data_IF_325379009900
#
_entry.id   IF_325379009900
#
_cell.length_a   1.000
_cell.length_b   1.000
_cell.length_c   1.000
_cell.angle_alpha   90.00
_cell.angle_beta   90.00
_cell.angle_gamma   90.00
#
_symmetry.space_group_name_H-M   'P 1'
#
loop_
_entity.id
_entity.type
_entity.pdbx_description
1 polymer ?
#
# COMPACT_ATOMS: atom_id res chain seq x y z
N UNK A 1 -49.41 6.84 -22.83
CA UNK A 1 -49.13 5.73 -22.17
C UNK A 1 -50.68 5.43 -21.42
N UNK A 2 -50.68 4.45 -21.67
CA UNK A 2 -52.29 3.65 -20.25
C UNK A 2 -51.78 2.81 -19.19
N UNK A 3 -52.72 3.17 -18.10
CA UNK A 3 -52.44 1.85 -16.86
C UNK A 3 -53.20 0.51 -17.85
N UNK A 4 -52.55 -0.54 -17.56
CA UNK A 4 -52.75 -1.70 -17.92
C UNK A 4 -52.35 -2.98 -16.51
N UNK A 5 -53.16 -2.32 -15.78
CA UNK A 5 -53.34 -3.49 -15.05
C UNK A 5 -52.38 -3.60 -13.81
N UNK A 6 -52.10 -4.15 -12.85
CA UNK A 6 -51.24 -4.85 -11.46
C UNK A 6 -50.63 -5.69 -12.30
N UNK A 7 -49.29 -6.40 -11.28
CA UNK A 7 -47.68 -7.34 -11.67
C UNK A 7 -47.82 -7.45 -10.02
N UNK A 8 -47.70 -8.11 -9.61
CA UNK A 8 -47.23 -8.21 -7.99
C UNK A 8 -47.10 -7.41 -7.53
N UNK A 9 -48.68 -6.72 -7.22
CA UNK A 9 -48.70 -5.19 -6.76
C UNK A 9 -47.75 -3.90 -7.41
N UNK A 10 -47.05 -4.20 -8.98
CA UNK A 10 -46.94 -2.98 -9.07
C UNK A 10 -47.64 -2.67 -10.54
N UNK A 11 -47.98 -1.25 -10.26
CA UNK A 11 -48.63 -0.61 -11.58
C UNK A 11 -48.32 -0.73 -12.86
N UNK A 12 -48.92 -1.96 -13.76
CA UNK A 12 -48.46 -2.08 -15.71
C UNK A 12 -48.78 -0.92 -16.26
N UNK A 13 -47.92 -0.66 -17.03
CA UNK A 13 -48.51 0.50 -18.01
C UNK A 13 -48.38 0.06 -19.57
N UNK A 14 -49.04 0.70 -20.87
CA UNK A 14 -48.79 -0.37 -22.29
C UNK A 14 -48.37 1.34 -22.51
N UNK A 15 -47.81 1.30 -23.57
CA UNK A 15 -47.36 1.80 -24.56
C UNK A 15 -48.18 1.87 -25.38
N UNK A 16 -49.03 3.31 -26.09
CA UNK A 16 -50.06 3.51 -26.87
C UNK A 16 -49.81 3.12 -28.50
N UNK A 17 -48.24 3.68 -28.67
CA UNK A 17 -47.78 3.80 -29.93
C UNK A 17 -46.88 2.67 -30.45
N UNK A 18 -46.15 1.49 -29.83
CA UNK A 18 -45.95 0.22 -29.71
C UNK A 18 -46.37 -0.78 -29.43
N UNK A 19 -47.18 -0.56 -28.76
CA UNK A 19 -48.03 -1.94 -27.89
C UNK A 19 -46.89 -2.87 -26.00
N UNK A 20 -45.54 -2.06 -26.00
CA UNK A 20 -45.05 -2.29 -25.47
C UNK A 20 -45.67 -2.28 -23.80
N UNK A 21 -45.48 -3.35 -23.46
CA UNK A 21 -45.81 -3.20 -21.56
C UNK A 21 -44.74 -2.96 -20.83
N UNK A 22 -44.69 -2.16 -19.58
CA UNK A 22 -43.69 -1.46 -18.89
C UNK A 22 -44.36 -1.27 -17.14
N UNK A 23 -43.42 -1.88 -16.13
CA UNK A 23 -43.87 -1.33 -15.06
C UNK A 23 -43.13 -0.24 -14.74
N UNK A 24 -43.96 0.84 -14.26
CA UNK A 24 -42.96 2.92 -13.63
C UNK A 24 -42.27 1.97 -12.02
N UNK A 25 -41.27 2.64 -11.96
CA UNK A 25 -40.76 2.58 -10.71
C UNK A 25 -39.30 2.39 -11.20
N UNK A 26 -38.21 3.01 -9.91
CA UNK A 26 -36.60 3.34 -10.35
C UNK A 26 -35.89 1.70 -10.97
N UNK A 27 -35.45 1.48 -11.62
CA UNK A 27 -34.57 0.15 -11.63
C UNK A 27 -33.57 0.46 -10.83
N UNK A 28 -33.15 0.39 -10.11
CA UNK A 28 -31.58 0.25 -9.51
C UNK A 28 -30.95 0.20 -10.48
N UNK A 29 -29.50 0.63 -10.70
CA UNK A 29 -28.70 0.46 -11.89
C UNK A 29 -27.52 -0.46 -11.31
N UNK A 30 -26.49 -0.78 -11.85
CA UNK A 30 -25.35 -1.50 -11.80
C UNK A 30 -24.18 -0.40 -10.75
N UNK A 31 -24.36 0.69 -11.50
CA UNK A 31 -23.56 1.74 -10.40
C UNK A 31 -24.01 1.93 -9.42
N UNK A 32 -25.50 2.28 -9.45
CA UNK A 32 -26.01 2.59 -7.69
C UNK A 32 -26.10 1.93 -7.12
N UNK A 33 -25.76 0.13 -7.24
CA UNK A 33 -26.13 -0.92 -6.76
C UNK A 33 -23.98 -1.06 -6.47
N UNK A 34 -23.62 -0.90 -6.94
CA UNK A 34 -21.91 -0.08 -6.65
C UNK A 34 -21.93 0.58 -5.89
N UNK A 35 -22.42 1.78 -5.72
CA UNK A 35 -22.14 3.29 -5.08
C UNK A 35 -22.47 2.84 -3.41
N UNK A 36 -23.68 1.81 -3.06
CA UNK A 36 -24.24 1.06 -2.23
C UNK A 36 -23.32 0.46 -1.38
N UNK A 37 -23.00 -0.90 -2.41
CA UNK A 37 -22.18 -1.55 -2.13
C UNK A 37 -20.55 -0.99 -1.96
N UNK A 38 -20.20 -0.02 -2.49
CA UNK A 38 -18.40 0.37 -1.80
C UNK A 38 -18.34 1.50 -1.10
N UNK A 39 -19.22 2.19 -1.03
CA UNK A 39 -19.10 3.47 -0.85
C UNK A 39 -20.16 3.55 0.84
N UNK A 40 -21.28 2.83 0.65
CA UNK A 40 -22.30 2.85 1.47
C UNK A 40 -22.34 2.02 2.31
N UNK A 41 -20.75 1.17 1.91
CA UNK A 41 -20.57 -0.23 2.92
C UNK A 41 -21.52 -1.47 3.25
N UNK A 42 -22.95 -1.55 2.30
CA UNK A 42 -23.89 -1.92 2.14
C UNK A 42 -23.48 -3.11 2.22
N UNK A 43 -24.86 -4.31 2.39
CA UNK A 43 -24.37 -5.73 2.46
C UNK A 43 -25.55 -6.15 1.13
N UNK A 44 -25.21 -7.09 0.49
CA UNK A 44 -26.23 -7.34 -0.86
C UNK A 44 -27.52 -7.62 0.18
N UNK A 45 -27.99 -8.26 0.92
CA UNK A 45 -29.03 -7.93 2.16
C UNK A 45 -30.16 -6.99 2.07
N UNK A 46 -29.13 -5.31 2.35
CA UNK A 46 -29.78 -4.27 3.12
C UNK A 46 -29.70 -3.61 1.48
N UNK A 47 -28.99 -3.93 0.51
CA UNK A 47 -29.12 -3.11 -0.88
C UNK A 47 -30.94 -4.01 -1.29
N UNK A 48 -31.05 -5.31 -1.43
CA UNK A 48 -32.19 -6.12 -1.32
C UNK A 48 -33.19 -5.42 -1.07
N UNK A 49 -33.14 -5.16 0.47
CA UNK A 49 -34.34 -4.55 1.15
C UNK A 49 -34.91 -3.33 1.12
N UNK A 50 -33.90 -2.45 0.85
CA UNK A 50 -34.17 -0.94 0.54
C UNK A 50 -34.64 -0.38 -0.93
N UNK A 51 -33.91 -1.71 -1.65
CA UNK A 51 -34.33 -1.46 -3.33
C UNK A 51 -36.21 -2.25 -3.58
N UNK A 52 -36.06 -3.24 -3.04
CA UNK A 52 -37.46 -4.31 -3.39
C UNK A 52 -36.31 -4.77 -4.37
N UNK A 53 -35.42 -5.42 -4.95
CA UNK A 53 -34.64 -6.01 -5.87
C UNK A 53 -34.09 -7.39 -5.18
N UNK A 54 -34.49 -8.52 -5.74
CA UNK A 54 -33.71 -9.56 -5.10
C UNK A 54 -32.24 -9.71 -4.83
N UNK A 55 -31.68 -10.44 -3.76
CA UNK A 55 -30.45 -10.63 -3.46
C UNK A 55 -29.37 -11.26 -5.21
N UNK A 56 -30.14 -11.90 -5.30
CA UNK A 56 -29.83 -12.49 -7.06
C UNK A 56 -29.15 -11.78 -8.07
N UNK A 57 -30.37 -10.62 -7.62
CA UNK A 57 -30.37 -9.58 -9.30
C UNK A 57 -29.23 -8.53 -8.56
N UNK A 58 -29.20 -8.34 -7.48
CA UNK A 58 -28.05 -7.22 -6.97
C UNK A 58 -26.68 -7.93 -7.41
N UNK A 59 -26.51 -9.07 -6.88
CA UNK A 59 -25.27 -10.20 -7.28
C UNK A 59 -24.73 -10.04 -8.44
N UNK A 60 -25.67 -10.31 -9.49
CA UNK A 60 -26.12 -9.96 -10.86
C UNK A 60 -25.02 -8.60 -11.13
N UNK A 61 -26.17 -7.72 -11.08
CA UNK A 61 -25.58 -5.91 -11.13
C UNK A 61 -24.21 -5.75 -10.79
N UNK A 62 -23.86 -6.18 -9.55
CA UNK A 62 -22.46 -6.20 -9.19
C UNK A 62 -21.54 -6.61 -10.45
N UNK A 63 -21.85 -8.03 -10.30
CA UNK A 63 -21.22 -8.88 -12.19
C UNK A 63 -20.81 -7.60 -12.99
N UNK A 64 -22.08 -7.07 -13.38
CA UNK A 64 -21.81 -6.34 -14.47
C UNK A 64 -20.79 -5.05 -14.60
N UNK A 65 -20.70 -4.31 -13.34
CA UNK A 65 -19.97 -3.32 -13.04
C UNK A 65 -18.50 -3.59 -13.63
N UNK A 66 -18.20 -2.68 -14.89
CA UNK A 66 -16.51 -3.19 -15.36
C UNK A 66 -16.15 -1.78 -15.48
N UNK A 67 -15.14 -1.23 -14.56
CA UNK A 67 -14.13 -0.47 -14.54
C UNK A 67 -13.08 -0.87 -15.69
N UNK A 68 -12.63 0.09 -16.91
CA UNK A 68 -11.41 0.26 -17.21
C UNK A 68 -10.85 0.69 -16.73
N UNK A 69 -9.74 0.36 -15.92
CA UNK A 69 -8.84 0.98 -15.31
C UNK A 69 -7.64 1.41 -16.46
N UNK A 70 -7.55 3.07 -16.95
CA UNK A 70 -6.62 3.71 -16.97
C UNK A 70 -5.27 4.08 -16.79
N UNK A 71 -4.44 4.13 -16.94
CA UNK A 71 -2.74 4.94 -16.03
C UNK A 71 -3.24 6.05 -16.25
N UNK A 72 -2.84 6.90 -15.26
CA UNK A 72 -3.70 8.59 -15.18
C UNK A 72 -2.28 9.50 -15.89
N UNK A 73 -2.40 9.91 -17.03
CA UNK A 73 -1.54 10.74 -17.70
C UNK A 73 -1.01 12.11 -16.92
N UNK A 74 -0.17 12.09 -16.22
CA UNK A 74 0.42 13.08 -15.32
C UNK A 74 1.43 14.06 -15.86
N UNK A 75 1.34 14.89 -15.45
CA UNK A 75 2.80 16.03 -16.19
C UNK A 75 3.23 17.17 -14.52
N UNK A 76 3.94 17.22 -14.68
CA UNK A 76 4.35 18.27 -13.49
C UNK A 76 6.49 17.91 -12.96
N UNK A 77 6.04 18.45 -11.68
CA UNK A 77 7.27 17.60 -11.64
C UNK A 77 7.63 17.77 -10.03
N UNK A 78 8.38 16.46 -9.01
CA UNK A 78 7.94 16.24 -7.30
C UNK A 78 8.73 14.75 -7.12
N UNK A 79 8.31 14.96 -6.07
CA UNK A 79 8.93 13.33 -5.14
C UNK A 79 7.37 12.42 -5.81
N UNK A 80 8.03 11.09 -5.82
CA UNK A 80 7.21 9.86 -6.11
C UNK A 80 7.25 9.01 -4.28
N UNK A 81 6.14 8.76 -4.41
CA UNK A 81 6.27 7.98 -3.24
C UNK A 81 5.84 6.10 -4.25
N UNK A 82 6.34 5.48 -3.52
CA UNK A 82 6.25 3.80 -4.18
C UNK A 82 5.99 2.87 -2.91
N UNK A 83 5.08 2.13 -2.95
CA UNK A 83 5.21 0.56 -2.27
C UNK A 83 3.88 -0.18 -2.90
N UNK A 84 3.82 -1.38 -2.29
CA UNK A 84 3.24 -2.41 -2.27
C UNK A 84 2.60 -3.31 -1.25
N UNK A 85 1.28 -3.37 -1.60
CA UNK A 85 0.32 -3.75 -0.59
C UNK A 85 -0.55 -4.94 -1.14
N UNK A 86 -0.70 -6.20 -0.29
CA UNK A 86 -1.06 -7.22 -0.25
C UNK A 86 -3.16 -7.20 0.28
N UNK A 87 -3.92 -7.75 -0.48
CA UNK A 87 -5.43 -8.06 0.16
C UNK A 87 -5.64 -9.18 0.33
N UNK A 88 -4.55 -10.23 -0.17
CA UNK A 88 -4.99 -11.48 -0.03
C UNK A 88 -3.55 -12.64 -0.49
N UNK A 89 -3.57 -13.78 -0.29
CA UNK A 89 -2.48 -14.28 -1.53
C UNK A 89 -2.94 -14.09 -3.15
N UNK A 90 -1.82 -13.71 -3.62
CA UNK A 90 -1.33 -13.53 -5.19
C UNK A 90 -1.99 -12.08 -5.51
N UNK A 91 -2.38 -11.25 -4.39
CA UNK A 91 -3.43 -10.33 -4.69
C UNK A 91 -3.23 -8.58 -4.09
N UNK A 92 -2.33 -8.08 -4.70
CA UNK A 92 -1.77 -6.92 -4.59
C UNK A 92 -2.19 -5.70 -4.90
N UNK A 93 -1.35 -4.65 -4.77
CA UNK A 93 -0.98 -3.27 -5.83
C UNK A 93 0.22 -3.10 -5.92
N UNK A 94 0.42 -2.18 -6.54
CA UNK A 94 1.57 -1.32 -6.93
C UNK A 94 1.45 0.30 -6.66
N UNK A 95 1.41 1.23 -6.08
CA UNK A 95 1.14 2.44 -6.26
C UNK A 95 2.16 3.05 -6.54
N UNK A 96 2.12 4.43 -7.23
CA UNK A 96 3.13 5.38 -7.26
C UNK A 96 1.95 6.77 -6.76
N UNK A 97 2.46 7.88 -5.95
CA UNK A 97 1.79 8.77 -5.86
C UNK A 97 2.79 9.95 -5.56
N UNK A 98 2.05 11.12 -5.73
CA UNK A 98 3.13 12.42 -5.57
C UNK A 98 2.74 12.61 -4.45
N UNK A 99 4.14 13.42 -3.92
CA UNK A 99 4.21 13.93 -2.40
C UNK A 99 3.83 14.99 -1.91
N UNK A 100 2.82 15.02 -0.96
CA UNK A 100 2.02 16.37 -0.94
C UNK A 100 0.71 16.59 -1.65
N UNK A 101 0.48 16.52 -2.97
CA UNK A 101 -0.74 16.33 -3.10
C UNK A 101 -1.53 14.82 -3.07
N UNK A 102 -0.68 13.79 -2.86
CA UNK A 102 -1.70 12.84 -2.67
C UNK A 102 -1.65 12.24 -4.03
N UNK A 103 -1.33 12.62 -5.41
CA UNK A 103 -2.23 12.57 -6.57
C UNK A 103 -1.51 11.35 -6.88
N UNK A 104 -2.45 10.12 -8.01
CA UNK A 104 -2.01 8.95 -8.02
C UNK A 104 -1.20 9.42 -9.68
N UNK A 105 -0.29 8.87 -9.57
CA UNK A 105 0.94 8.65 -11.00
C UNK A 105 0.48 7.21 -11.45
N UNK A 106 0.61 6.33 -10.82
CA UNK A 106 1.15 4.64 -11.25
C UNK A 106 -0.03 4.16 -10.29
N UNK A 107 -0.61 3.26 -10.78
CA UNK A 107 -1.32 1.98 -10.16
C UNK A 107 -1.31 0.45 -11.08
N UNK A 108 -0.52 -0.81 -10.29
CA UNK A 108 -1.13 -1.39 -11.37
C UNK A 108 -1.10 -2.89 -10.19
N UNK A 109 -2.14 -3.76 -10.80
CA UNK A 109 -2.17 -4.90 -9.78
C UNK A 109 -0.81 -6.25 -10.41
N UNK A 110 -0.43 -6.54 -9.18
CA UNK A 110 0.42 -7.43 -9.14
C UNK A 110 0.19 -8.62 -8.44
N UNK A 111 0.69 -9.76 -8.58
CA UNK A 111 0.32 -11.01 -8.08
C UNK A 111 1.57 -11.09 -6.80
N UNK A 112 2.55 -10.71 -6.79
CA UNK A 112 3.98 -10.49 -5.79
C UNK A 112 5.00 -9.39 -6.85
N UNK A 113 5.79 -8.93 -5.85
CA UNK A 113 6.46 -7.65 -5.77
C UNK A 113 7.46 -8.33 -6.55
N UNK A 114 7.99 -7.52 -7.53
CA UNK A 114 9.30 -7.55 -8.30
C UNK A 114 9.62 -6.10 -8.82
N UNK A 115 10.76 -6.47 -9.14
CA UNK A 115 11.59 -5.19 -9.51
C UNK A 115 10.94 -4.61 -11.07
N UNK A 116 11.15 -5.19 -11.61
CA UNK A 116 10.22 -4.88 -12.95
C UNK A 116 8.69 -4.03 -12.90
N UNK A 117 8.23 -4.20 -11.77
CA UNK A 117 6.49 -3.24 -11.26
C UNK A 117 7.01 -2.35 -11.01
N UNK A 118 8.06 -1.73 -10.52
CA UNK A 118 8.77 -0.46 -10.12
C UNK A 118 9.36 0.29 -11.29
N UNK A 119 10.14 -0.68 -11.87
CA UNK A 119 10.83 0.06 -12.96
C UNK A 119 9.34 -0.05 -14.49
N UNK A 120 8.43 -0.32 -14.04
CA UNK A 120 7.28 -0.04 -15.62
C UNK A 120 6.55 1.12 -14.55
N UNK A 121 6.03 1.32 -13.50
CA UNK A 121 5.90 2.47 -12.61
C UNK A 121 6.87 3.74 -13.05
N UNK A 122 8.21 3.28 -12.65
CA UNK A 122 8.98 5.08 -13.25
C UNK A 122 8.74 5.32 -14.60
N UNK A 123 8.96 3.97 -15.39
CA UNK A 123 8.85 4.47 -16.79
C UNK A 123 7.36 4.83 -17.10
N UNK A 124 6.49 4.67 -16.87
CA UNK A 124 5.03 4.85 -17.16
C UNK A 124 5.47 6.74 -16.97
N UNK A 125 5.24 7.14 -15.87
CA UNK A 125 5.63 8.34 -14.74
C UNK A 125 6.48 9.17 -16.12
N UNK A 126 7.83 8.80 -16.78
CA UNK A 126 8.56 9.60 -16.85
C UNK A 126 8.11 10.22 -18.30
N UNK A 127 7.55 8.69 -19.49
CA UNK A 127 6.71 8.77 -20.50
C UNK A 127 5.67 9.89 -20.50
N UNK A 128 4.98 9.97 -19.45
CA UNK A 128 3.77 11.45 -19.02
C UNK A 128 4.46 12.42 -19.50
N UNK A 129 5.62 12.66 -19.39
CA UNK A 129 6.14 14.17 -18.84
C UNK A 129 6.56 14.71 -17.63
N UNK A 130 6.22 13.66 -16.87
CA UNK A 130 6.48 14.01 -15.68
C UNK A 130 7.86 13.86 -14.78
N UNK A 131 8.81 14.91 -14.61
CA UNK A 131 10.01 15.06 -13.83
C UNK A 131 9.84 14.84 -12.68
N UNK A 132 11.10 13.50 -12.27
CA UNK A 132 11.12 12.49 -10.65
C UNK A 132 12.13 13.32 -10.24
N UNK A 133 11.96 14.03 -9.71
CA UNK A 133 13.00 14.60 -7.98
C UNK A 133 13.58 14.00 -7.49
N UNK A 134 12.79 13.02 -6.73
CA UNK A 134 12.81 11.71 -5.64
C UNK A 134 11.83 10.83 -5.61
N UNK A 135 12.48 9.62 -4.73
CA UNK A 135 11.58 8.16 -5.17
C UNK A 135 11.51 8.27 -3.59
N UNK A 136 10.57 7.87 -2.65
CA UNK A 136 10.37 7.27 -1.57
C UNK A 136 10.24 5.93 -1.64
N UNK A 137 11.00 4.88 -0.47
CA UNK A 137 10.69 3.72 -1.13
C UNK A 137 10.91 2.86 0.42
N UNK A 138 10.48 0.95 0.67
CA UNK A 138 10.55 0.56 1.60
C UNK A 138 11.89 0.19 1.39
N UNK A 139 12.16 -0.68 2.24
CA UNK A 139 13.99 -1.57 2.15
C UNK A 139 13.71 -2.33 1.25
N UNK A 140 13.06 -2.91 0.00
CA UNK A 140 13.51 -3.31 -0.70
C UNK A 140 14.82 -3.38 -1.47
N UNK A 141 15.98 -3.82 -1.29
CA UNK A 141 17.68 -3.90 -1.65
C UNK A 141 17.87 -3.65 -3.21
N UNK A 142 17.10 -4.07 -3.61
CA UNK A 142 17.49 -4.16 -5.07
C UNK A 142 17.09 -2.60 -6.58
N UNK A 143 16.00 -2.48 -5.19
CA UNK A 143 15.13 -0.65 -5.75
C UNK A 143 16.58 0.43 -5.67
N UNK A 144 17.34 0.38 -4.77
CA UNK A 144 18.42 1.44 -4.46
C UNK A 144 19.33 1.02 -5.19
N UNK A 145 19.51 -0.28 -6.08
CA UNK A 145 20.10 -0.65 -7.38
C UNK A 145 20.06 0.34 -9.13
N UNK A 146 18.71 -0.17 -8.69
CA UNK A 146 17.83 -0.01 -9.85
C UNK A 146 17.88 1.49 -10.44
N UNK A 147 17.62 2.10 -9.17
CA UNK A 147 16.93 3.57 -9.09
C UNK A 147 18.96 4.65 -8.75
N UNK A 148 19.53 4.12 -8.53
CA UNK A 148 20.94 4.77 -8.40
C UNK A 148 20.96 6.42 -8.78
N UNK A 149 20.46 6.58 -10.29
CA UNK A 149 20.66 7.77 -10.65
C UNK A 149 19.38 8.58 -10.10
N UNK A 150 18.55 8.70 -9.49
CA UNK A 150 18.02 9.60 -8.58
C UNK A 150 18.24 9.48 -6.77
N UNK A 151 17.41 10.68 -6.46
CA UNK A 151 17.63 10.96 -5.07
C UNK A 151 16.64 9.77 -4.42
N UNK A 152 17.12 8.45 -3.39
CA UNK A 152 15.92 7.84 -3.19
C UNK A 152 16.34 8.08 -1.43
N UNK A 153 15.00 8.14 -1.08
CA UNK A 153 14.69 8.08 0.75
C UNK A 153 14.18 7.03 0.87
N UNK A 154 15.24 6.24 1.74
CA UNK A 154 14.61 5.05 2.51
C UNK A 154 13.43 5.02 3.65
N UNK A 155 12.37 4.77 3.51
CA UNK A 155 11.46 4.94 4.64
C UNK A 155 12.02 4.80 6.37
N UNK A 156 12.08 5.64 6.78
CA UNK A 156 12.65 5.48 8.22
C UNK A 156 11.69 4.26 8.97
N UNK A 157 10.18 4.75 8.79
CA UNK A 157 9.42 3.56 9.43
C UNK A 157 9.42 2.23 9.43
N UNK A 158 9.80 2.30 7.97
CA UNK A 158 10.11 0.36 7.51
C UNK A 158 11.67 -0.03 7.99
N UNK A 159 12.59 1.08 8.46
CA UNK A 159 13.49 1.21 8.92
C UNK A 159 13.45 0.76 10.25
N UNK A 160 12.68 0.99 10.88
CA UNK A 160 12.57 1.08 12.77
C UNK A 160 11.61 -0.26 12.61
N UNK A 161 11.05 -1.11 11.77
CA UNK A 161 10.13 -2.21 11.38
C UNK A 161 11.18 -2.69 11.12
N UNK A 162 12.11 -3.38 9.97
CA UNK A 162 13.25 -3.76 10.05
C UNK A 162 14.25 -4.31 11.79
N UNK A 163 14.51 -3.16 11.93
CA UNK A 163 15.11 -3.45 13.38
C UNK A 163 14.59 -3.88 14.61
N UNK A 164 13.24 -3.55 14.51
CA UNK A 164 12.40 -4.32 15.66
C UNK A 164 12.11 -5.81 15.29
N UNK A 165 11.72 -5.86 13.74
CA UNK A 165 11.78 -7.98 13.93
C UNK A 165 13.27 -8.51 13.55
N UNK A 166 14.17 -7.51 14.17
CA UNK A 166 15.95 -8.00 14.35
C UNK A 166 15.81 -8.13 15.74
N UNK A 167 15.29 -7.23 16.68
CA UNK A 167 15.17 -7.38 18.32
C UNK A 167 14.60 -7.64 18.73
N UNK A 168 13.35 -7.74 17.73
CA UNK A 168 11.64 -7.81 19.19
C UNK A 168 11.58 -6.53 19.40
N UNK A 169 10.51 -6.15 20.23
CA UNK A 169 9.72 -4.96 20.15
C UNK A 169 10.09 -4.83 21.80
N UNK A 170 10.41 -5.33 22.41
CA UNK A 170 11.20 -5.60 23.84
C UNK A 170 12.50 -6.42 24.17
N UNK A 171 13.72 -6.01 23.45
CA UNK A 171 15.22 -6.45 23.76
C UNK A 171 15.44 -6.19 24.93
N UNK A 172 16.52 -8.26 25.22
CA UNK A 172 16.40 -8.38 26.91
C UNK A 172 17.96 -7.80 26.56
N UNK A 173 18.57 -7.54 25.98
CA UNK A 173 19.91 -7.04 25.96
C UNK A 173 20.15 -5.36 25.87
N UNK A 174 21.13 -5.24 26.75
CA UNK A 174 21.23 -3.88 26.73
C UNK A 174 21.70 -2.65 25.47
N UNK A 175 22.29 -3.49 24.48
CA UNK A 175 22.75 -3.08 23.29
C UNK A 175 21.63 -2.91 22.60
N UNK A 176 20.67 -4.19 22.47
CA UNK A 176 19.70 -3.88 21.76
C UNK A 176 18.51 -2.61 21.88
N UNK A 177 18.37 -2.52 23.15
CA UNK A 177 17.48 -1.53 23.64
C UNK A 177 17.68 -0.10 23.61
N UNK A 178 19.13 0.15 23.72
CA UNK A 178 20.22 1.36 22.99
C UNK A 178 19.67 1.68 21.72
N UNK A 179 19.81 0.40 20.42
CA UNK A 179 19.56 0.36 19.65
C UNK A 179 18.38 0.43 18.54
N UNK A 180 17.37 0.00 19.61
CA UNK A 180 16.02 -0.12 19.27
C UNK A 180 15.75 1.70 18.99
N UNK A 181 15.99 2.24 20.42
CA UNK A 181 15.88 3.77 21.08
C UNK A 181 16.55 4.84 20.09
N UNK A 182 17.69 4.55 19.29
CA UNK A 182 18.15 5.16 18.63
C UNK A 182 17.34 5.32 17.08
N UNK A 183 16.63 3.99 17.15
CA UNK A 183 16.15 4.06 15.40
C UNK A 183 14.70 4.64 16.03
N UNK A 184 14.07 4.62 17.18
CA UNK A 184 12.83 5.64 17.16
C UNK A 184 12.96 6.58 16.82
N UNK A 185 14.23 7.23 17.63
CA UNK A 185 14.37 8.89 17.80
C UNK A 185 15.20 9.45 16.08
N UNK A 186 15.47 8.71 15.01
CA UNK A 186 15.92 8.96 14.08
C UNK A 186 15.22 9.80 13.30
N UNK A 187 13.54 9.78 13.43
CA UNK A 187 12.50 10.84 13.01
C UNK A 187 12.78 12.15 13.27
N UNK A 188 13.65 12.55 14.50
CA UNK A 188 13.74 13.99 15.14
C UNK A 188 15.24 14.10 15.16
N UNK A 189 15.86 13.84 14.41
CA UNK A 189 17.91 14.01 14.11
C UNK A 189 18.01 14.34 12.94
N UNK A 190 18.76 15.03 12.60
CA UNK A 190 19.77 15.00 11.38
C UNK A 190 20.53 14.01 11.30
N UNK A 191 21.16 13.73 9.58
CA UNK A 191 22.11 12.87 9.37
C UNK A 191 23.18 12.57 10.15
N UNK A 192 23.76 13.59 10.11
CA UNK A 192 25.10 14.17 11.10
C UNK A 192 24.97 13.74 12.63
N UNK A 193 24.03 13.99 13.43
CA UNK A 193 23.37 13.03 14.71
C UNK A 193 23.18 12.16 15.14
N UNK A 194 22.30 11.45 13.47
CA UNK A 194 22.42 10.06 13.89
C UNK A 194 22.93 9.46 13.90
N UNK A 195 24.23 9.34 12.50
CA UNK A 195 25.50 9.03 12.24
C UNK A 195 26.81 8.90 13.49
N UNK A 196 26.47 10.30 14.08
CA UNK A 196 27.55 10.34 15.12
C UNK A 196 26.98 9.46 16.38
N UNK A 197 25.72 9.38 16.58
CA UNK A 197 25.37 8.77 18.01
C UNK A 197 25.34 7.23 17.84
N UNK A 198 25.65 6.53 16.29
CA UNK A 198 25.28 5.41 15.83
C UNK A 198 26.61 5.00 15.89
N UNK A 199 27.86 5.74 15.36
CA UNK A 199 29.28 5.72 15.68
C UNK A 199 29.55 5.55 16.95
N UNK A 200 28.69 5.79 18.04
CA UNK A 200 29.57 5.76 19.21
C UNK A 200 28.50 4.67 19.83
N UNK A 201 27.88 4.17 19.40
CA UNK A 201 26.77 3.04 19.40
C UNK A 201 27.56 1.66 19.09
N UNK A 202 28.31 1.61 18.08
CA UNK A 202 29.43 0.89 17.46
C UNK A 202 30.92 0.65 18.40
N UNK A 203 31.14 2.09 18.45
CA UNK A 203 32.27 1.62 19.83
C UNK A 203 32.14 1.65 21.12
N UNK A 204 30.74 1.71 21.58
CA UNK A 204 30.29 1.17 22.76
C UNK A 204 30.54 -0.45 23.15
N UNK A 205 30.07 -0.81 21.85
CA UNK A 205 29.61 -2.22 21.87
C UNK A 205 30.22 -3.28 21.17
N UNK A 206 31.58 -2.75 20.74
CA UNK A 206 32.64 -3.42 19.84
C UNK A 206 32.96 -4.41 20.22
N UNK A 207 33.32 -5.18 21.37
CA UNK A 207 33.65 -6.13 21.74
C UNK A 207 32.50 -6.99 21.90
N UNK A 208 31.42 -6.46 22.58
CA UNK A 208 30.11 -7.58 22.52
C UNK A 208 29.81 -7.75 21.60
N UNK A 209 29.84 -7.16 19.98
CA UNK A 209 29.29 -7.56 19.01
C UNK A 209 30.09 -8.82 18.15
N UNK A 210 31.86 -8.80 18.74
CA UNK A 210 32.53 -9.60 17.78
C UNK A 210 32.58 -11.38 19.21
N UNK A 211 31.97 -11.03 20.15
CA UNK A 211 31.53 -12.41 20.79
C UNK A 211 31.04 -13.24 20.03
N UNK A 212 31.96 -15.15 20.00
CA UNK A 212 31.29 -15.90 19.49
C UNK A 212 31.18 -17.06 20.25
N UNK A 213 30.45 -17.71 19.65
CA UNK A 213 29.85 -19.45 20.42
C UNK A 213 30.31 -20.35 20.00
N UNK A 214 30.24 -21.56 20.04
CA UNK A 214 30.52 -22.76 18.95
C UNK A 214 28.96 -23.09 18.91
N UNK A 215 28.19 -23.13 18.16
CA UNK A 215 26.77 -24.16 17.73
C UNK A 215 27.17 -25.84 18.14
N UNK A 216 26.92 -25.84 19.43
CA UNK A 216 26.78 -27.47 20.08
C UNK A 216 26.39 -28.63 18.61
N UNK A 217 25.38 -27.91 18.02
CA UNK A 217 24.63 -29.23 17.02
C UNK A 217 25.43 -29.10 15.31
N UNK A 218 26.41 -28.02 14.48
CA UNK A 218 26.99 -27.63 13.76
C UNK A 218 28.29 -27.99 14.30
N UNK A 219 28.78 -27.22 15.30
CA UNK A 219 30.35 -27.49 15.40
C UNK A 219 30.85 -26.18 15.13
N UNK A 220 29.79 -25.45 14.55
CA UNK A 220 30.78 -24.00 13.34
C UNK A 220 30.48 -22.87 15.03
N UNK A 221 31.38 -22.30 14.57
CA UNK A 221 32.12 -20.74 15.31
C UNK A 221 30.66 -20.00 14.74
N UNK A 222 29.94 -19.15 15.60
CA UNK A 222 29.10 -18.13 14.93
C UNK A 222 29.05 -17.31 15.96
N UNK A 223 28.58 -15.80 15.60
CA UNK A 223 28.47 -14.75 16.67
C UNK A 223 27.14 -14.72 17.12
N UNK A 224 27.69 -14.38 18.96
CA UNK A 224 26.95 -15.01 19.73
C UNK A 224 25.96 -14.15 19.35
N UNK A 225 25.76 -13.23 19.30
CA UNK A 225 24.66 -11.94 18.98
C UNK A 225 24.47 -11.50 17.21
N UNK A 226 24.26 -12.77 17.11
CA UNK A 226 23.89 -12.78 15.73
C UNK A 226 22.68 -11.36 14.73
N UNK A 227 21.41 -11.25 16.15
CA UNK A 227 20.16 -10.64 15.44
C UNK A 227 20.71 -9.03 15.98
N UNK A 228 21.62 -8.83 16.92
CA UNK A 228 21.68 -7.51 17.16
C UNK A 228 22.88 -7.23 16.10
N UNK A 229 24.28 -7.59 15.71
CA UNK A 229 24.94 -7.58 14.30
C UNK A 229 23.77 -7.29 12.96
N UNK A 230 22.76 -8.05 12.78
CA UNK A 230 22.17 -7.99 11.66
C UNK A 230 21.18 -6.91 11.81
N UNK A 231 21.17 -6.11 12.60
CA UNK A 231 20.40 -4.68 12.90
C UNK A 231 21.28 -3.76 12.46
N UNK A 232 22.33 -3.99 13.22
CA UNK A 232 23.53 -2.28 13.05
C UNK A 232 23.94 -2.45 11.70
N UNK A 233 24.19 -3.74 10.57
CA UNK A 233 23.95 -3.96 9.14
C UNK A 233 23.42 -3.20 8.73
N UNK A 234 21.91 -3.58 9.03
CA UNK A 234 20.81 -3.15 8.54
C UNK A 234 20.83 -1.45 8.32
N UNK A 235 21.08 -0.81 9.70
CA UNK A 235 21.37 0.61 9.70
C UNK A 235 22.56 1.19 8.92
N UNK A 236 23.21 0.62 9.20
CA UNK A 236 24.62 0.96 8.48
C UNK A 236 24.54 1.20 6.63
N UNK A 237 23.89 -0.45 6.23
CA UNK A 237 23.29 -0.13 4.80
C UNK A 237 22.63 0.67 3.91
N UNK A 238 21.69 0.79 4.94
CA UNK A 238 20.65 1.95 4.58
C UNK A 238 20.93 3.53 4.86
N UNK A 239 21.95 3.65 5.70
CA UNK A 239 22.00 4.90 6.05
C UNK A 239 22.61 6.10 4.79
N UNK A 240 23.13 5.85 3.94
CA UNK A 240 23.15 7.21 2.91
C UNK A 240 21.64 7.43 2.39
N UNK A 241 21.03 6.40 2.65
CA UNK A 241 19.28 7.11 1.89
C UNK A 241 18.67 7.11 3.32
N UNK A 242 19.13 7.09 3.83
CA UNK A 242 17.52 7.32 5.72
C UNK A 242 17.42 8.90 5.86
N UNK A 243 18.80 9.87 5.25
CA UNK A 243 17.98 11.29 5.23
C UNK A 243 18.39 11.63 4.27
N UNK A 244 17.87 11.33 2.55
CA UNK A 244 17.85 12.51 1.30
C UNK A 244 16.84 13.43 1.60
N UNK A 245 15.70 13.32 2.65
CA UNK A 245 15.07 14.27 2.64
C UNK A 245 16.06 15.22 2.90
N UNK A 246 16.86 15.74 3.51
CA UNK A 246 17.49 16.67 3.80
C UNK A 246 18.27 17.23 2.90
N UNK A 247 18.44 16.23 1.51
CA UNK A 247 18.56 17.48 0.26
C UNK A 247 18.02 17.88 -0.52
N UNK A 248 16.55 17.48 -0.39
CA UNK A 248 15.81 17.39 -1.60
C UNK A 248 14.27 17.89 -0.52
N UNK A 249 14.32 19.43 -1.53
CA UNK A 249 12.97 19.87 -0.88
C UNK A 249 11.33 19.29 -1.34
N UNK A 250 10.66 19.37 -0.17
CA UNK A 250 9.14 18.68 -0.10
C UNK A 250 9.68 17.14 -0.09
N UNK A 251 10.28 16.88 -0.02
CA UNK A 251 11.00 15.24 0.04
C UNK A 251 10.80 14.60 1.74
N UNK A 252 9.91 13.79 2.07
CA UNK A 252 9.33 13.73 3.29
C UNK A 252 10.41 12.22 3.59
N UNK A 253 10.47 11.93 5.24
CA UNK A 253 11.42 10.80 5.62
C UNK A 253 10.56 9.54 5.52
N UNK A 254 9.34 9.58 5.58
CA UNK A 254 8.41 8.09 5.61
C UNK A 254 7.45 8.35 4.07
N UNK A 255 6.82 7.12 4.29
CA UNK A 255 5.69 6.52 3.41
C UNK A 255 4.49 6.53 3.53
N UNK A 256 4.29 7.59 4.64
CA UNK A 256 2.88 7.44 5.71
C UNK A 256 1.37 8.09 4.68
N UNK A 257 1.91 8.42 3.44
CA UNK A 257 0.72 9.49 2.56
C UNK A 257 0.34 7.68 1.90
N UNK A 258 1.37 6.62 1.35
CA UNK A 258 0.42 5.79 0.60
C UNK A 258 0.20 4.69 1.78
N UNK A 259 0.14 4.27 3.14
CA UNK A 259 -0.20 3.65 4.09
C UNK A 259 -1.22 3.88 4.42
N UNK A 260 -1.47 5.64 4.49
CA UNK A 260 -3.04 5.93 4.47
C UNK A 260 -3.81 4.89 3.55
N UNK A 261 -3.81 5.26 2.25
CA UNK A 261 -4.26 5.08 1.40
C UNK A 261 -4.65 3.33 1.26
N UNK A 262 -3.68 2.83 1.54
CA UNK A 262 -3.44 1.28 1.61
C UNK A 262 -4.74 0.99 2.95
N UNK A 263 -4.63 1.74 4.11
CA UNK A 263 -5.33 1.49 5.31
C UNK A 263 -6.69 1.72 5.11
N UNK A 264 -7.27 2.36 4.24
CA UNK A 264 -8.55 2.92 3.57
C UNK A 264 -9.17 1.93 2.63
N UNK A 265 -8.02 1.30 1.84
CA UNK A 265 -8.63 0.02 1.15
C UNK A 265 -8.95 -1.22 1.76
N UNK A 266 -8.06 -1.41 2.56
CA UNK A 266 -7.67 -2.64 3.58
C UNK A 266 -9.32 -2.60 3.93
N UNK A 267 -9.52 -1.07 4.89
CA UNK A 267 -10.70 -1.17 5.75
C UNK A 267 -11.79 -1.26 4.86
N UNK A 268 -12.23 -0.62 3.39
CA UNK A 268 -13.54 -1.14 2.78
C UNK A 268 -13.67 -3.14 2.16
N UNK A 269 -12.02 -2.91 1.91
CA UNK A 269 -12.27 -4.37 1.64
C UNK A 269 -12.95 -5.09 3.20
N UNK A 270 -12.38 -5.25 4.30
CA UNK A 270 -12.49 -6.13 5.60
C UNK A 270 -14.13 -6.09 5.72
N UNK A 271 -15.29 -4.92 5.02
CA UNK A 271 -16.36 -4.59 5.39
C UNK A 271 -17.47 -5.65 4.75
N UNK A 272 -16.80 -6.37 3.46
CA UNK A 272 -16.54 -7.29 2.68
C UNK A 272 -16.07 -8.65 2.39
N UNK A 273 -16.32 -9.64 4.08
CA UNK A 273 -15.75 -10.33 4.05
C UNK A 273 -15.64 -11.49 2.78
N UNK A 274 -17.15 -11.74 2.37
CA UNK A 274 -17.58 -12.63 1.46
C UNK A 274 -17.42 -11.86 -0.06
N UNK A 275 -16.65 -10.95 -0.92
CA UNK A 275 -16.12 -10.77 -1.72
C UNK A 275 -15.27 -11.66 -2.81
N UNK A 276 -15.67 -12.08 -3.80
CA UNK A 276 -14.64 -12.78 -4.91
C UNK A 276 -13.81 -12.10 -5.22
N UNK A 277 -12.81 -12.84 -5.52
CA UNK A 277 -11.55 -12.78 -5.87
C UNK A 277 -11.56 -11.51 -7.44
N UNK A 278 -12.58 -11.66 -7.82
CA UNK A 278 -12.93 -10.66 -8.94
C UNK A 278 -13.59 -9.70 -8.96
N UNK A 279 -14.48 -9.52 -7.87
CA UNK A 279 -14.94 -8.10 -7.05
C UNK A 279 -14.10 -7.50 -6.12
N UNK A 280 -13.02 -7.77 -5.86
CA UNK A 280 -12.01 -7.35 -5.09
C UNK A 280 -10.84 -6.77 -6.11
N UNK A 281 -10.13 -7.24 -6.85
CA UNK A 281 -9.85 -6.80 -7.93
C UNK A 281 -10.30 -5.30 -8.43
N UNK A 282 -11.50 -5.30 -8.65
CA UNK A 282 -12.73 -4.35 -8.91
C UNK A 282 -12.83 -3.21 -8.33
N UNK A 283 -12.40 -3.14 -7.27
CA UNK A 283 -12.35 -2.33 -5.92
C UNK A 283 -11.34 -1.81 -6.13
N UNK A 284 -10.38 -2.19 -6.22
CA UNK A 284 -8.47 -1.88 -5.55
C UNK A 284 -8.35 -0.99 -7.44
#
# INVERSE_FOLDING_TARGET
MRKDGTYKSTQRYKCIVCGIRFRSGHKITADEVWEHYLHGKQTVAEISAQSGVSPSTIKRLLATVSFKWEQPTVSGEGVVHMDATYFGRNTGILVALESGSGRLLYMAHIAHEHISDYEAAVSHILSSGYKIKGIVIDGLQKLFEVFADYKIQMCQFHMVAIIRRKLTKNPKLMAGRELLELAYQMKNMSKAEFASRFTAWKEKWHDFLKEKTINEITGRTIFTHQRLRSAMISISHYLPYLFTFEEVAGMPNTNNAIEGTFTDMKKNLRNHPGMTAKNRKRMM
#
